data_IF_247094789885
#
_entry.id   IF_247094789885
#
_cell.length_a   1.000
_cell.length_b   1.000
_cell.length_c   1.000
_cell.angle_alpha   90.00
_cell.angle_beta   90.00
_cell.angle_gamma   90.00
#
_symmetry.space_group_name_H-M   'P 1'
#
loop_
_entity.id
_entity.type
_entity.pdbx_description
1 polymer ?
#
# COMPACT_ATOMS: atom_id res chain seq x y z
N UNK A 1 15.55 -11.44 -16.36
CA UNK A 1 14.96 -10.54 -15.83
C UNK A 1 13.77 -10.74 -15.49
N UNK A 2 13.41 -10.85 -13.89
CA UNK A 2 12.20 -10.74 -13.40
C UNK A 2 10.79 -9.77 -14.08
N UNK A 3 9.98 -10.12 -14.47
CA UNK A 3 9.04 -9.57 -14.72
C UNK A 3 8.36 -8.98 -13.15
N UNK A 4 8.77 -8.21 -12.69
CA UNK A 4 8.20 -8.28 -11.49
C UNK A 4 6.83 -8.04 -11.81
N UNK A 5 5.33 -8.81 -11.19
CA UNK A 5 3.93 -7.92 -11.39
C UNK A 5 4.34 -6.92 -10.62
N UNK A 6 3.41 -5.54 -11.34
CA UNK A 6 3.37 -4.09 -10.46
C UNK A 6 2.77 -4.96 -9.60
N UNK A 7 1.79 -5.48 -9.09
CA UNK A 7 1.11 -5.37 -7.74
C UNK A 7 2.03 -6.01 -6.77
N UNK A 8 3.02 -6.91 -7.05
CA UNK A 8 4.38 -7.54 -6.20
C UNK A 8 5.03 -6.26 -5.98
N UNK A 9 5.34 -5.35 -6.86
CA UNK A 9 6.47 -3.79 -6.43
C UNK A 9 5.34 -3.11 -5.56
N UNK A 10 4.15 -3.35 -5.58
CA UNK A 10 3.33 -2.12 -4.91
C UNK A 10 3.42 -2.91 -3.29
N UNK A 11 3.42 -3.79 -3.64
CA UNK A 11 3.52 -4.71 -2.10
C UNK A 11 4.89 -4.67 -1.47
N UNK A 12 5.92 -4.72 -1.98
CA UNK A 12 7.22 -4.47 -1.75
C UNK A 12 7.39 -3.00 -1.40
N UNK A 13 7.23 -2.42 -2.05
CA UNK A 13 7.33 -0.81 -1.80
C UNK A 13 6.73 -0.06 -0.45
N UNK A 14 5.58 -0.38 -0.32
CA UNK A 14 5.07 0.03 0.28
C UNK A 14 5.38 -0.05 2.24
N UNK A 15 6.18 -1.22 2.68
CA UNK A 15 6.68 -1.58 4.27
C UNK A 15 7.79 -0.69 3.59
N UNK A 16 8.37 -0.10 3.10
CA UNK A 16 9.85 0.98 3.31
C UNK A 16 9.13 2.07 3.74
N UNK A 17 7.99 2.36 3.12
CA UNK A 17 7.15 4.02 3.27
C UNK A 17 6.69 4.02 4.68
N UNK A 18 6.42 2.92 5.22
CA UNK A 18 5.86 2.62 6.82
C UNK A 18 6.61 3.07 8.19
N UNK A 19 8.41 2.88 8.43
CA UNK A 19 8.37 3.32 9.86
C UNK A 19 8.80 4.86 9.46
N UNK A 20 9.12 5.47 8.42
CA UNK A 20 9.65 7.10 7.80
C UNK A 20 8.12 7.95 7.89
N UNK A 21 7.10 7.22 7.28
CA UNK A 21 6.00 7.92 7.40
C UNK A 21 4.76 7.30 8.35
N UNK A 22 4.52 5.99 8.50
CA UNK A 22 3.28 5.63 8.88
C UNK A 22 2.18 5.63 8.45
N UNK A 23 0.84 5.47 8.69
CA UNK A 23 -0.10 4.79 7.64
C UNK A 23 -0.53 6.43 7.15
N UNK A 24 -1.04 7.18 7.26
CA UNK A 24 -1.10 8.57 7.13
C UNK A 24 -0.22 9.77 5.67
N UNK A 25 0.96 9.31 6.55
CA UNK A 25 2.28 9.15 5.77
C UNK A 25 2.41 9.10 4.59
N UNK A 26 2.50 7.70 4.44
CA UNK A 26 2.99 7.06 3.35
C UNK A 26 1.33 7.36 2.13
N UNK A 27 1.66 8.54 1.37
CA UNK A 27 0.21 8.85 0.77
C UNK A 27 0.40 8.06 -0.94
N UNK A 28 -0.62 8.32 -1.39
CA UNK A 28 -0.20 6.97 -2.65
C UNK A 28 0.44 7.39 -3.71
N UNK A 29 0.82 8.71 -4.31
CA UNK A 29 2.12 9.33 -4.75
C UNK A 29 3.48 8.50 -4.49
N UNK A 30 3.28 8.70 -2.58
CA UNK A 30 4.90 8.03 -2.55
C UNK A 30 4.87 6.40 -2.98
N UNK A 31 4.32 5.64 -2.55
CA UNK A 31 3.79 4.23 -2.79
C UNK A 31 4.17 4.12 -4.22
N UNK A 32 3.35 5.16 -5.41
CA UNK A 32 3.50 4.38 -6.84
C UNK A 32 5.32 4.94 -6.95
N UNK A 33 5.97 6.15 -6.54
CA UNK A 33 7.01 6.54 -6.74
C UNK A 33 7.78 5.36 -6.41
N UNK A 34 7.68 4.84 -5.32
CA UNK A 34 9.16 3.75 -4.76
C UNK A 34 9.01 2.68 -5.48
N UNK A 35 7.53 2.22 -6.04
CA UNK A 35 7.29 1.13 -6.58
C UNK A 35 7.49 1.17 -8.37
N UNK A 36 7.47 2.33 -8.55
CA UNK A 36 7.75 3.07 -10.21
C UNK A 36 6.49 2.30 -10.95
N UNK A 37 5.91 2.69 -10.75
CA UNK A 37 4.44 2.38 -11.28
C UNK A 37 3.50 3.39 -11.27
N UNK A 38 2.22 3.57 -11.79
CA UNK A 38 1.23 4.72 -12.13
C UNK A 38 -0.24 4.12 -11.34
N UNK A 39 -0.51 5.88 -10.48
CA UNK A 39 -1.40 5.64 -9.81
C UNK A 39 -2.78 4.68 -10.57
N UNK A 40 -2.77 4.69 -11.63
CA UNK A 40 -3.68 3.76 -12.50
C UNK A 40 -3.48 2.46 -12.24
N UNK A 41 -2.47 1.73 -12.02
CA UNK A 41 -1.73 0.73 -11.64
C UNK A 41 -2.30 0.40 -10.31
N UNK A 42 -1.60 1.01 -9.39
CA UNK A 42 -2.37 0.94 -7.82
C UNK A 42 -4.05 0.65 -7.63
N UNK A 43 -4.57 1.16 -8.22
CA UNK A 43 -6.06 1.31 -8.18
C UNK A 43 -6.54 -0.31 -9.25
N UNK A 44 -5.84 -0.15 -10.09
CA UNK A 44 -6.46 -1.71 -10.91
C UNK A 44 -5.95 -3.10 -9.66
N UNK A 45 -5.02 -2.85 -9.21
CA UNK A 45 -4.95 -3.89 -8.14
C UNK A 45 -5.47 -3.90 -6.89
N UNK A 46 -5.38 -2.99 -6.47
CA UNK A 46 -5.77 -2.92 -5.00
C UNK A 46 -7.54 -1.90 -4.80
N UNK A 47 -7.54 -0.64 -6.00
CA UNK A 47 -8.71 -0.39 -5.68
C UNK A 47 -8.66 0.93 -4.61
N UNK A 48 -7.79 0.73 -3.53
CA UNK A 48 -7.73 1.65 -2.70
C UNK A 48 -6.40 1.77 -2.07
N UNK A 49 -5.85 2.60 -1.18
CA UNK A 49 -4.51 2.44 -0.12
C UNK A 49 -4.88 1.70 0.89
N UNK A 50 -5.87 1.83 1.56
CA UNK A 50 -6.56 0.75 2.40
C UNK A 50 -6.16 -0.52 2.00
N UNK A 51 -6.70 -0.81 1.18
CA UNK A 51 -6.85 -2.09 0.84
C UNK A 51 -5.65 -2.31 0.23
N UNK A 52 -4.35 -1.69 -0.31
CA UNK A 52 -3.20 -2.49 -0.51
C UNK A 52 -2.12 -2.60 1.05
N UNK A 53 -2.79 -1.36 2.34
CA UNK A 53 -1.81 -1.40 3.50
C UNK A 53 -2.46 -2.91 3.77
N UNK A 54 -4.09 -3.49 3.80
CA UNK A 54 -4.28 -4.53 4.41
C UNK A 54 -3.95 -5.72 3.28
N UNK A 55 -3.40 -5.77 2.82
CA UNK A 55 -2.88 -6.64 1.55
C UNK A 55 -1.41 -6.88 2.20
N UNK A 56 -0.76 -5.92 2.73
CA UNK A 56 0.80 -5.55 2.76
C UNK A 56 0.86 -6.60 4.46
N UNK A 57 -0.20 -6.32 5.26
CA UNK A 57 -0.48 -6.46 6.65
C UNK A 57 -0.86 -8.10 6.55
N UNK A 58 -1.81 -8.66 5.62
CA UNK A 58 -1.99 -10.10 5.07
C UNK A 58 -0.81 -10.91 5.07
N UNK A 59 0.01 -9.94 3.97
CA UNK A 59 1.58 -11.15 3.58
C UNK A 59 2.48 -10.98 4.61
N UNK A 60 3.11 -9.75 4.95
CA UNK A 60 4.14 -10.03 5.72
C UNK A 60 3.49 -10.20 7.46
N UNK A 61 2.13 -10.43 8.13
CA UNK A 61 1.65 -10.72 9.23
C UNK A 61 1.11 -11.51 9.34
N UNK A 62 0.41 -12.71 10.28
CA UNK A 62 -0.18 -13.46 10.47
C UNK A 62 -1.54 -12.57 10.83
N UNK A 63 -1.78 -11.57 10.48
CA UNK A 63 -3.38 -10.94 11.04
C UNK A 63 -4.03 -11.50 9.88
N UNK A 64 -4.96 -12.01 10.66
CA UNK A 64 -6.36 -12.00 9.55
C UNK A 64 -7.38 -10.66 8.97
N UNK A 65 -7.17 -10.97 7.93
CA UNK A 65 -7.88 -9.57 7.07
C UNK A 65 -9.21 -9.03 7.48
N UNK A 66 -9.17 -7.67 8.56
CA UNK A 66 -10.63 -7.55 8.81
C UNK A 66 -10.55 -7.18 10.28
N UNK A 67 -9.45 -7.19 10.77
CA UNK A 67 -9.63 -7.65 12.46
C UNK A 67 -8.45 -5.78 12.50
N UNK A 68 -8.08 -5.07 11.75
CA UNK A 68 -7.70 -4.02 11.69
C UNK A 68 -8.56 -2.64 10.94
N UNK A 69 -9.59 -1.97 11.43
CA UNK A 69 -10.35 -1.10 11.39
C UNK A 69 -9.32 0.17 11.03
N UNK A 70 -8.71 0.49 10.31
CA UNK A 70 -7.90 1.65 9.89
C UNK A 70 -9.26 2.69 10.19
N UNK A 71 -9.56 3.90 11.05
CA UNK A 71 -10.25 4.58 10.92
C UNK A 71 -9.55 5.62 9.84
N UNK A 72 -9.71 5.94 9.10
CA UNK A 72 -9.64 6.63 8.14
C UNK A 72 -10.32 8.59 8.44
N UNK A 73 -9.47 8.40 9.40
CA UNK A 73 -9.38 10.25 9.70
C UNK A 73 -8.83 10.65 8.75
N UNK A 74 -9.93 11.10 7.70
CA UNK A 74 -10.16 12.12 7.05
C UNK A 74 -8.88 12.90 5.97
N UNK A 75 -8.60 12.24 4.77
CA UNK A 75 -8.10 13.17 4.14
C UNK A 75 -7.90 14.50 4.41
N UNK A 76 -7.41 15.75 5.06
CA UNK A 76 -7.37 16.90 5.85
C UNK A 76 -6.89 17.57 4.41
N UNK A 77 -7.72 18.11 3.39
CA UNK A 77 -7.50 18.39 2.40
C UNK A 77 -6.46 19.50 1.83
#
# INVERSE_FOLDING_TARGET
MKNTDSRQRLLEATPKLIPEKGYFGATTRNIIHEAEVTETTLFRHFGSKKNLFEAVLNKYTFLPGGMFSVSETEDIQ
#
